data_IF_010673813802
#
_entry.id   IF_010673813802
#
_cell.length_a   1.000
_cell.length_b   1.000
_cell.length_c   1.000
_cell.angle_alpha   90.00
_cell.angle_beta   90.00
_cell.angle_gamma   90.00
#
_symmetry.space_group_name_H-M   'P 1'
#
loop_
_entity.id
_entity.type
_entity.pdbx_description
1 polymer ?
#
# COMPACT_ATOMS: atom_id res chain seq x y z
N UNK A 1 24.48 -27.42 31.19
CA UNK A 1 23.47 -27.99 30.34
C UNK A 1 22.49 -26.59 29.82
N UNK A 2 22.18 -26.20 30.35
CA UNK A 2 20.90 -25.21 29.88
C UNK A 2 21.92 -23.92 30.17
N UNK A 3 22.62 -23.23 30.39
CA UNK A 3 22.98 -22.88 30.53
C UNK A 3 24.59 -22.37 29.62
N UNK A 4 24.95 -23.42 28.82
CA UNK A 4 25.32 -23.63 27.62
C UNK A 4 24.72 -23.43 26.42
N UNK A 5 23.62 -24.24 26.68
CA UNK A 5 22.56 -24.01 25.61
C UNK A 5 21.61 -22.82 25.18
N UNK A 6 22.01 -21.51 26.17
CA UNK A 6 21.52 -20.41 26.45
C UNK A 6 22.53 -19.17 25.64
N UNK A 7 23.76 -19.69 25.32
CA UNK A 7 25.24 -19.09 25.20
C UNK A 7 25.02 -19.03 24.00
N UNK A 8 24.78 -20.27 23.60
CA UNK A 8 25.39 -20.62 21.52
C UNK A 8 24.17 -19.80 21.07
N UNK A 9 23.21 -19.95 20.50
CA UNK A 9 21.85 -19.21 19.54
C UNK A 9 20.88 -19.09 19.90
N UNK A 10 20.63 -19.55 21.09
CA UNK A 10 19.41 -19.18 22.02
C UNK A 10 18.78 -20.91 21.79
N UNK A 11 17.69 -21.15 22.76
CA UNK A 11 17.41 -22.75 22.89
C UNK A 11 16.51 -22.97 21.46
N UNK A 12 16.74 -23.99 20.60
CA UNK A 12 16.33 -24.45 19.59
C UNK A 12 14.46 -24.72 19.48
N UNK A 13 13.89 -25.32 20.62
CA UNK A 13 12.96 -25.70 21.26
C UNK A 13 12.43 -25.29 22.58
N UNK A 14 11.33 -25.43 23.21
CA UNK A 14 11.06 -25.11 24.36
C UNK A 14 11.48 -26.30 25.45
N UNK A 15 12.09 -25.75 26.68
CA UNK A 15 12.62 -26.72 27.34
C UNK A 15 12.10 -26.57 28.45
N UNK A 16 11.30 -27.99 29.52
CA UNK A 16 10.37 -28.10 30.17
C UNK A 16 12.10 -28.66 31.80
N UNK A 17 11.99 -28.38 32.76
CA UNK A 17 13.06 -28.63 33.47
C UNK A 17 12.26 -29.77 34.54
N UNK A 18 12.73 -30.90 35.24
CA UNK A 18 11.87 -31.44 35.37
C UNK A 18 13.09 -32.39 37.02
N UNK A 19 12.95 -31.92 38.28
CA UNK A 19 13.72 -32.11 39.24
C UNK A 19 12.85 -32.64 40.42
N UNK A 20 13.33 -33.74 40.98
CA UNK A 20 12.97 -34.41 42.68
C UNK A 20 13.81 -33.69 43.56
N UNK A 21 13.77 -33.04 43.73
CA UNK A 21 14.13 -31.51 44.53
C UNK A 21 14.52 -30.67 44.41
N UNK A 22 13.61 -30.22 43.58
CA UNK A 22 13.62 -28.39 43.18
C UNK A 22 12.95 -27.28 44.32
N UNK A 23 13.98 -26.33 44.75
CA UNK A 23 13.30 -25.38 45.53
C UNK A 23 13.18 -24.22 44.74
N UNK A 24 11.68 -23.42 44.84
CA UNK A 24 11.89 -22.05 44.29
C UNK A 24 12.84 -21.23 43.46
N UNK A 25 13.68 -21.31 44.43
CA UNK A 25 15.21 -20.59 43.79
C UNK A 25 15.63 -21.31 42.48
N UNK A 26 15.89 -22.91 42.39
CA UNK A 26 16.24 -23.73 41.17
C UNK A 26 14.89 -23.34 40.07
N UNK A 27 13.92 -23.41 40.85
CA UNK A 27 12.79 -22.85 39.90
C UNK A 27 12.96 -21.71 38.86
N UNK A 28 13.11 -20.40 39.81
CA UNK A 28 13.58 -19.17 39.42
C UNK A 28 14.58 -18.96 38.15
N UNK A 29 15.37 -20.04 38.48
CA UNK A 29 16.98 -19.98 38.08
C UNK A 29 16.75 -20.48 36.66
N UNK A 30 16.19 -21.53 36.29
CA UNK A 30 15.90 -22.48 35.14
C UNK A 30 15.06 -22.00 34.45
N UNK A 31 14.27 -20.70 34.65
CA UNK A 31 13.28 -19.98 33.96
C UNK A 31 14.22 -18.53 33.52
N UNK A 32 14.70 -18.24 34.27
CA UNK A 32 16.06 -17.48 34.19
C UNK A 32 17.21 -17.18 32.88
N UNK A 33 17.39 -18.73 32.65
CA UNK A 33 18.48 -19.00 31.67
C UNK A 33 17.27 -19.76 30.54
N UNK A 34 15.95 -19.31 30.66
CA UNK A 34 15.25 -19.88 29.35
C UNK A 34 14.47 -21.17 29.29
N UNK A 35 14.69 -22.00 30.25
CA UNK A 35 13.25 -22.61 30.56
C UNK A 35 11.82 -22.33 30.55
N UNK A 36 11.48 -23.09 29.67
CA UNK A 36 9.86 -22.52 29.26
C UNK A 36 8.34 -22.43 30.44
N UNK A 37 9.09 -23.87 31.27
CA UNK A 37 8.69 -24.20 32.93
C UNK A 37 9.30 -25.05 33.51
N UNK A 38 9.41 -25.45 34.91
CA UNK A 38 9.88 -26.26 35.65
C UNK A 38 8.84 -26.92 36.49
N UNK A 39 8.83 -28.41 36.64
CA UNK A 39 7.86 -29.41 37.30
C UNK A 39 8.79 -30.40 38.10
N UNK A 40 8.02 -30.14 39.36
CA UNK A 40 8.79 -30.94 40.72
C UNK A 40 8.14 -32.85 40.51
N UNK A 41 9.34 -33.51 40.92
CA UNK A 41 8.74 -34.71 40.89
C UNK A 41 8.14 -35.43 42.25
N UNK A 42 7.13 -36.10 42.45
CA UNK A 42 6.62 -36.87 41.27
C UNK A 42 5.84 -36.11 40.33
N UNK A 43 5.45 -36.56 38.82
CA UNK A 43 5.01 -36.19 37.90
C UNK A 43 3.42 -36.46 37.91
N UNK A 44 2.49 -35.47 38.09
CA UNK A 44 1.11 -35.55 37.87
C UNK A 44 1.46 -35.87 35.85
N UNK A 45 0.66 -36.79 35.04
CA UNK A 45 0.73 -37.09 33.77
C UNK A 45 0.07 -35.88 33.33
N UNK A 46 -1.65 -35.59 33.74
CA UNK A 46 -2.02 -34.38 33.50
C UNK A 46 -1.10 -33.10 33.22
N UNK A 47 -0.42 -32.82 34.05
CA UNK A 47 0.46 -31.52 34.65
C UNK A 47 1.45 -31.57 33.58
N UNK A 48 2.00 -32.76 33.66
CA UNK A 48 3.18 -32.96 32.55
C UNK A 48 2.35 -32.60 30.42
N UNK A 49 1.28 -33.32 30.72
CA UNK A 49 0.64 -33.36 29.41
C UNK A 49 0.05 -32.11 29.03
N UNK A 50 -0.61 -31.32 29.99
CA UNK A 50 -1.04 -29.42 30.02
C UNK A 50 0.38 -29.02 29.92
N UNK A 51 1.46 -28.77 30.64
CA UNK A 51 2.75 -27.83 30.11
C UNK A 51 3.37 -28.22 28.65
N UNK A 52 3.41 -29.57 28.65
CA UNK A 52 4.01 -29.92 27.30
C UNK A 52 3.22 -29.49 25.96
N UNK A 53 2.06 -29.53 26.08
CA UNK A 53 1.05 -28.98 24.77
C UNK A 53 0.99 -27.34 25.08
N UNK A 54 0.59 -26.40 25.38
CA UNK A 54 0.98 -25.37 26.03
C UNK A 54 2.44 -24.40 25.56
N UNK A 55 3.77 -25.54 26.15
CA UNK A 55 5.04 -25.36 25.74
C UNK A 55 4.89 -25.06 24.24
N UNK A 56 4.61 -26.34 23.20
CA UNK A 56 4.46 -26.51 21.76
C UNK A 56 3.24 -25.47 21.33
N UNK A 57 2.65 -25.04 22.03
CA UNK A 57 1.26 -24.03 21.47
C UNK A 57 2.27 -22.60 20.80
N UNK A 58 2.80 -22.41 22.59
CA UNK A 58 3.71 -21.07 22.53
C UNK A 58 4.82 -20.87 21.51
N UNK A 59 5.68 -22.28 20.75
CA UNK A 59 6.79 -22.42 20.08
C UNK A 59 6.10 -22.45 19.07
N UNK A 60 5.05 -22.83 19.05
CA UNK A 60 3.75 -22.76 17.08
C UNK A 60 3.80 -21.08 16.98
N UNK A 61 3.52 -20.19 17.92
CA UNK A 61 3.10 -19.07 17.98
C UNK A 61 4.27 -18.16 17.77
N UNK A 62 5.21 -18.13 18.07
CA UNK A 62 6.55 -17.53 18.52
C UNK A 62 7.24 -18.02 17.01
N UNK A 63 7.31 -19.12 16.12
CA UNK A 63 7.78 -19.62 14.52
C UNK A 63 6.46 -18.93 13.70
N UNK A 64 5.33 -19.17 13.95
CA UNK A 64 4.48 -18.30 12.97
C UNK A 64 4.88 -16.91 13.20
N UNK A 65 5.29 -16.02 13.77
CA UNK A 65 5.47 -14.91 14.41
C UNK A 65 6.86 -14.60 13.16
N UNK A 66 7.60 -15.63 13.80
CA UNK A 66 9.20 -15.09 13.43
C UNK A 66 8.73 -15.83 11.48
N UNK A 67 7.68 -16.46 10.93
CA UNK A 67 7.73 -16.64 9.84
C UNK A 67 6.77 -15.87 9.34
N UNK A 68 5.66 -14.96 9.86
CA UNK A 68 5.49 -13.88 9.43
C UNK A 68 6.07 -12.49 9.17
N UNK A 69 6.79 -12.59 10.01
CA UNK A 69 7.95 -11.40 9.91
C UNK A 69 8.87 -11.54 8.93
N UNK A 70 9.57 -12.60 9.00
CA UNK A 70 10.26 -13.07 7.92
C UNK A 70 9.46 -12.32 6.49
N UNK A 71 8.16 -12.78 5.88
CA UNK A 71 7.58 -12.92 4.58
C UNK A 71 7.38 -11.23 4.80
N UNK A 72 7.00 -10.44 5.70
CA UNK A 72 6.99 -9.09 5.62
C UNK A 72 7.76 -8.10 5.99
N UNK A 73 9.05 -8.86 5.80
CA UNK A 73 10.58 -8.16 6.14
C UNK A 73 11.73 -8.53 4.97
N UNK A 74 11.06 -8.69 3.70
CA UNK A 74 11.93 -8.47 2.72
C UNK A 74 11.60 -7.30 2.19
N UNK A 75 12.06 -6.01 2.86
CA UNK A 75 12.25 -4.56 2.17
C UNK A 75 13.61 -4.59 1.36
N UNK A 76 12.58 -5.14 -0.35
CA UNK A 76 13.64 -5.09 -1.31
C UNK A 76 14.20 -3.48 -1.65
N UNK A 77 15.49 -3.42 -1.65
CA UNK A 77 16.13 -2.24 -1.64
C UNK A 77 15.65 -2.03 -3.32
N UNK A 78 15.00 -0.39 -3.26
CA UNK A 78 14.62 0.69 -4.39
C UNK A 78 15.33 -0.23 -5.39
N UNK A 79 14.28 -0.59 -6.53
CA UNK A 79 15.13 -0.82 -7.51
C UNK A 79 15.93 0.36 -8.42
N UNK A 80 16.35 0.47 -9.44
CA UNK A 80 17.40 1.74 -10.32
C UNK A 80 18.63 1.79 -10.12
N UNK A 81 19.34 2.09 -11.06
CA UNK A 81 20.58 2.39 -11.09
C UNK A 81 21.24 3.35 -11.66
N UNK A 82 19.98 4.07 -12.06
CA UNK A 82 19.92 5.64 -12.23
C UNK A 82 20.56 6.39 -10.97
N UNK A 83 20.71 7.64 -11.44
CA UNK A 83 21.49 8.44 -10.32
C UNK A 83 20.80 9.46 -9.96
N UNK A 84 19.39 9.33 -9.79
CA UNK A 84 18.27 9.62 -9.25
C UNK A 84 18.23 8.42 -7.59
N UNK A 85 17.78 7.39 -8.34
CA UNK A 85 17.93 6.38 -7.38
C UNK A 85 18.89 6.46 -6.32
N UNK A 86 19.93 6.10 -7.26
CA UNK A 86 21.12 5.89 -6.45
C UNK A 86 21.92 6.95 -4.95
N UNK A 87 21.33 8.21 -5.50
CA UNK A 87 21.09 9.72 -4.22
C UNK A 87 20.27 9.53 -3.44
N UNK A 88 18.84 8.76 -3.68
CA UNK A 88 17.63 8.89 -2.95
C UNK A 88 18.15 7.61 -2.19
N UNK A 89 18.51 6.29 -2.39
CA UNK A 89 19.04 5.51 -1.36
C UNK A 89 19.98 6.00 -0.40
N UNK A 90 20.95 6.75 -0.76
CA UNK A 90 21.93 7.21 0.01
C UNK A 90 21.62 8.46 1.39
N UNK A 91 20.42 9.01 0.69
CA UNK A 91 19.86 9.64 1.73
C UNK A 91 19.40 9.11 2.48
N UNK A 92 18.34 7.92 2.26
CA UNK A 92 17.72 6.80 3.10
C UNK A 92 18.71 6.52 3.71
N UNK A 93 19.68 5.92 3.36
CA UNK A 93 21.08 5.34 4.80
C UNK A 93 21.21 6.51 5.62
N UNK A 94 20.93 7.74 5.44
CA UNK A 94 22.17 8.87 6.15
C UNK A 94 20.81 8.82 7.51
N UNK A 95 19.47 9.27 6.89
CA UNK A 95 18.09 9.70 7.78
C UNK A 95 18.09 8.37 8.20
N UNK A 96 18.14 7.25 8.19
CA UNK A 96 17.51 6.13 9.00
C UNK A 96 18.47 5.86 10.03
N UNK A 97 19.78 6.39 10.55
CA UNK A 97 20.62 6.63 11.63
C UNK A 97 20.05 7.23 12.14
N UNK A 98 19.31 8.19 12.10
CA UNK A 98 18.34 8.96 13.36
C UNK A 98 16.93 8.64 13.29
N UNK A 99 16.35 9.09 14.68
CA UNK A 99 15.76 8.20 14.81
C UNK A 99 14.11 9.57 14.64
N UNK A 100 14.64 9.94 13.57
CA UNK A 100 13.80 11.47 13.44
C UNK A 100 12.68 11.13 12.63
N UNK A 101 11.20 11.68 12.07
CA UNK A 101 10.28 11.85 11.60
C UNK A 101 10.31 12.42 10.24
N UNK A 102 10.07 11.29 9.17
CA UNK A 102 10.60 11.95 7.80
C UNK A 102 8.85 12.34 7.06
N UNK A 103 8.85 12.81 6.30
CA UNK A 103 7.82 12.88 5.55
C UNK A 103 8.10 12.85 4.06
N UNK A 104 7.31 11.89 3.51
CA UNK A 104 7.15 11.06 2.08
C UNK A 104 6.55 11.56 0.71
N UNK A 105 7.23 12.40 0.49
CA UNK A 105 6.26 13.36 -1.21
C UNK A 105 6.62 12.21 -2.35
N UNK A 106 6.11 12.13 -3.23
CA UNK A 106 5.64 11.26 -4.23
C UNK A 106 4.68 11.27 -4.95
N UNK A 107 4.33 10.87 -6.40
CA UNK A 107 2.73 10.98 -7.15
C UNK A 107 2.64 9.40 -6.96
N UNK A 108 1.11 9.38 -6.90
CA UNK A 108 0.51 7.77 -6.42
C UNK A 108 1.26 6.38 -7.72
N UNK A 109 1.95 5.85 -6.77
CA UNK A 109 2.45 4.61 -7.16
C UNK A 109 3.66 4.86 -8.06
N UNK A 110 5.10 6.07 -7.11
CA UNK A 110 6.11 6.43 -7.16
C UNK A 110 6.85 5.49 -6.41
N UNK A 111 6.03 4.70 -5.46
CA UNK A 111 7.02 3.37 -4.43
C UNK A 111 7.33 3.86 -3.21
N UNK A 112 6.49 5.04 -2.63
CA UNK A 112 7.03 6.17 -1.36
C UNK A 112 6.58 4.84 -0.29
N UNK A 113 5.75 4.03 0.06
CA UNK A 113 6.23 2.75 0.46
C UNK A 113 6.81 1.92 0.47
N UNK A 114 7.73 1.80 -0.59
CA UNK A 114 8.66 1.30 -0.68
C UNK A 114 10.15 1.50 -0.17
N UNK A 115 10.35 2.79 -0.38
CA UNK A 115 11.11 3.66 0.20
C UNK A 115 10.86 4.14 1.84
N UNK A 116 9.69 3.92 2.25
CA UNK A 116 9.56 3.64 3.73
C UNK A 116 9.66 2.56 4.46
N UNK A 117 9.34 1.56 3.51
CA UNK A 117 10.07 0.18 4.47
C UNK A 117 11.49 0.11 3.89
N UNK A 118 12.42 0.58 2.96
CA UNK A 118 13.46 0.64 3.01
C UNK A 118 14.63 1.38 4.24
N UNK A 119 13.37 2.63 4.79
CA UNK A 119 14.12 3.64 5.38
C UNK A 119 14.41 2.62 7.13
N UNK A 120 12.89 2.11 7.34
CA UNK A 120 12.93 1.61 8.31
C UNK A 120 14.06 0.11 8.23
N UNK A 121 13.91 -0.49 7.52
CA UNK A 121 14.89 -1.64 7.31
C UNK A 121 16.85 -1.50 7.35
N UNK A 122 17.07 -0.16 6.74
CA UNK A 122 18.16 0.34 7.69
C UNK A 122 18.54 1.25 9.14
N UNK A 123 17.47 0.96 9.51
CA UNK A 123 17.08 1.98 10.60
C UNK A 123 17.35 0.81 11.99
N UNK A 124 17.98 1.53 13.57
CA UNK A 124 17.85 0.53 14.59
C UNK A 124 16.77 0.49 15.17
N UNK A 125 15.45 0.56 14.25
CA UNK A 125 14.49 0.04 14.68
C UNK A 125 13.74 -1.30 13.44
N UNK A 126 15.23 -1.74 12.78
CA UNK A 126 14.52 -3.10 11.87
C UNK A 126 14.23 -4.26 12.06
N UNK A 127 14.28 -4.95 13.11
CA UNK A 127 14.17 -6.23 13.68
C UNK A 127 12.66 -5.37 14.55
N UNK A 128 12.34 -4.58 14.50
CA UNK A 128 10.90 -3.85 15.39
C UNK A 128 10.06 -3.93 14.55
N UNK A 129 8.49 -3.76 14.86
CA UNK A 129 7.21 -4.10 13.98
C UNK A 129 7.38 -2.70 13.07
N UNK A 130 6.76 -2.88 12.01
CA UNK A 130 6.67 -2.11 11.22
C UNK A 130 5.16 -2.05 10.15
N UNK A 131 4.22 -1.23 10.89
CA UNK A 131 3.16 -1.04 10.88
C UNK A 131 2.33 0.16 10.02
N UNK A 132 1.46 -0.60 9.03
CA UNK A 132 1.29 0.07 7.46
C UNK A 132 -0.11 0.66 7.68
N UNK A 133 -0.57 2.13 8.38
CA UNK A 133 -1.83 2.22 7.90
C UNK A 133 -2.17 3.54 6.79
N UNK A 134 -2.73 2.88 5.87
CA UNK A 134 -3.45 3.92 4.85
C UNK A 134 -4.69 4.79 5.02
N UNK A 135 -4.39 5.90 5.74
CA UNK A 135 -5.56 7.12 6.07
C UNK A 135 -6.63 7.08 5.20
N UNK A 136 -6.45 6.91 3.38
CA UNK A 136 -7.50 6.79 2.77
C UNK A 136 -8.53 5.96 2.43
N UNK A 137 -8.00 4.88 3.21
CA UNK A 137 -8.86 3.57 2.84
C UNK A 137 -9.78 3.02 4.05
N UNK A 138 -9.49 4.35 4.58
CA UNK A 138 -10.31 4.07 6.37
C UNK A 138 -11.46 5.28 6.33
N UNK A 139 -13.06 4.78 6.62
CA UNK A 139 -14.04 5.53 6.39
C UNK A 139 -13.82 6.27 7.65
N UNK A 140 -14.45 7.82 7.58
CA UNK A 140 -13.39 8.92 8.25
C UNK A 140 -13.76 8.63 9.82
N UNK A 141 -15.16 8.25 10.21
CA UNK A 141 -15.58 8.06 11.67
C UNK A 141 -15.12 7.06 12.20
N UNK A 142 -13.81 6.13 11.12
CA UNK A 142 -13.12 5.10 11.98
C UNK A 142 -11.29 5.31 11.88
N UNK A 143 -11.38 6.76 10.80
CA UNK A 143 -9.90 6.97 11.43
C UNK A 143 -9.21 7.00 12.60
N UNK A 144 -9.74 7.81 13.32
CA UNK A 144 -9.45 7.74 15.01
C UNK A 144 -9.00 6.35 15.28
N UNK A 145 -9.87 5.51 15.45
CA UNK A 145 -9.83 4.08 16.21
C UNK A 145 -8.96 3.55 15.48
N UNK A 146 -8.68 3.40 14.34
CA UNK A 146 -7.52 2.68 13.69
C UNK A 146 -6.33 3.07 13.80
N UNK A 147 -6.23 4.71 14.22
CA UNK A 147 -4.62 5.06 14.39
C UNK A 147 -4.32 4.83 16.37
N UNK A 148 -5.58 5.10 16.65
CA UNK A 148 -5.30 5.47 18.71
C UNK A 148 -5.66 4.38 19.09
N UNK A 149 -6.22 3.24 18.67
CA UNK A 149 -7.21 1.83 19.11
C UNK A 149 -8.58 2.68 19.78
N UNK A 150 -9.37 1.56 20.20
CA UNK A 150 -10.53 2.30 21.64
C UNK A 150 -10.87 1.37 22.32
N UNK A 151 -11.53 1.91 23.41
CA UNK A 151 -11.85 0.65 24.55
C UNK A 151 -12.99 1.42 24.58
N UNK A 152 -14.08 -0.03 24.87
CA UNK A 152 -15.44 -0.09 24.95
C UNK A 152 -15.99 -1.15 25.63
N UNK A 153 -16.85 -1.29 26.58
CA UNK A 153 -17.35 -2.49 27.19
C UNK A 153 -16.72 -3.47 28.26
N UNK A 154 -15.11 -2.67 28.38
CA UNK A 154 -14.04 -3.30 28.59
C UNK A 154 -13.17 -4.53 27.78
N UNK A 155 -13.11 -4.11 26.77
CA UNK A 155 -12.73 -4.57 25.28
C UNK A 155 -11.73 -3.50 25.00
N UNK A 156 -10.51 -4.03 24.51
CA UNK A 156 -9.26 -2.84 23.97
C UNK A 156 -8.54 -3.30 22.71
N UNK A 157 -9.82 -2.41 21.86
CA UNK A 157 -8.65 -2.18 20.57
C UNK A 157 -7.80 -1.70 19.85
N UNK A 158 -6.30 -2.04 19.90
CA UNK A 158 -5.45 -1.79 20.15
C UNK A 158 -5.08 -0.87 18.30
N UNK A 159 -4.91 0.28 18.51
CA UNK A 159 -4.41 1.12 17.20
C UNK A 159 -3.41 1.22 16.66
N UNK A 160 -2.98 1.58 15.56
CA UNK A 160 -2.05 1.64 14.69
C UNK A 160 -0.43 2.46 15.72
N UNK A 161 -0.52 3.47 16.06
CA UNK A 161 0.46 3.61 17.22
C UNK A 161 1.06 2.85 18.08
N UNK A 162 -0.03 1.74 18.84
CA UNK A 162 0.33 0.48 19.96
C UNK A 162 0.87 -0.14 18.90
N UNK A 163 0.15 -0.98 18.29
CA UNK A 163 0.77 -1.90 17.16
C UNK A 163 2.43 -1.75 16.78
N UNK A 164 2.86 -0.14 16.66
CA UNK A 164 3.86 0.11 16.22
C UNK A 164 5.13 -0.10 16.99
N UNK A 165 4.84 0.09 18.04
CA UNK A 165 5.34 0.41 19.89
C UNK A 165 6.76 -0.33 19.75
N UNK A 166 7.91 0.32 19.90
CA UNK A 166 8.99 0.09 19.74
C UNK A 166 9.68 0.33 18.07
N UNK A 167 8.57 0.30 17.20
CA UNK A 167 9.03 0.19 16.11
C UNK A 167 8.68 1.45 15.46
N UNK A 168 8.28 1.33 13.82
CA UNK A 168 7.80 2.18 13.30
C UNK A 168 6.37 2.02 12.24
N UNK A 169 5.67 3.13 12.52
CA UNK A 169 4.51 3.46 11.46
C UNK A 169 4.58 4.31 10.99
N UNK A 170 3.81 3.92 9.47
CA UNK A 170 3.92 4.90 8.17
C UNK A 170 2.21 4.97 8.16
N UNK A 171 1.99 6.22 8.11
CA UNK A 171 0.89 7.08 7.67
C UNK A 171 0.84 7.41 6.24
N UNK A 172 0.31 6.52 5.18
CA UNK A 172 0.01 6.87 3.89
C UNK A 172 -0.88 7.47 3.63
N UNK A 173 -0.73 8.48 3.19
CA UNK A 173 -1.88 9.23 2.70
C UNK A 173 -2.31 10.32 3.29
N UNK A 174 -1.28 10.85 4.27
CA UNK A 174 -1.66 11.52 5.20
C UNK A 174 -2.36 13.15 5.09
N UNK A 175 -2.64 13.72 3.66
CA UNK A 175 -3.29 14.64 3.34
C UNK A 175 -4.52 14.51 3.21
N UNK A 176 -5.10 13.27 3.08
CA UNK A 176 -6.20 12.55 3.18
C UNK A 176 -7.16 12.52 4.67
N UNK A 177 -6.10 13.08 5.96
CA UNK A 177 -6.60 12.69 7.55
C UNK A 177 -7.53 13.89 7.49
N UNK A 178 -8.58 13.31 8.13
CA UNK A 178 -9.75 14.51 8.62
C UNK A 178 -8.99 15.10 10.16
N UNK A 179 -9.61 16.90 9.38
CA UNK A 179 -8.97 17.70 10.38
C UNK A 179 -9.18 17.34 12.46
N UNK A 180 -9.84 16.84 12.57
CA UNK A 180 -10.23 16.40 14.24
C UNK A 180 -9.42 15.32 14.71
N UNK A 181 -8.75 14.26 13.89
CA UNK A 181 -7.87 13.23 13.78
C UNK A 181 -6.61 13.94 13.34
N UNK A 182 -6.31 15.00 13.09
CA UNK A 182 -5.00 15.77 12.65
C UNK A 182 -4.68 16.46 14.04
N UNK A 183 -5.24 17.02 14.50
CA UNK A 183 -5.63 17.32 16.12
C UNK A 183 -5.34 16.43 17.37
N UNK A 184 -5.37 15.84 16.86
CA UNK A 184 -5.44 14.20 17.81
C UNK A 184 -4.12 13.88 18.14
N UNK A 185 -3.50 13.74 16.29
CA UNK A 185 -2.34 13.23 16.40
C UNK A 185 -1.45 14.42 16.88
N UNK A 186 -1.38 15.50 15.98
CA UNK A 186 -0.55 16.43 16.76
C UNK A 186 -0.41 16.64 18.59
N UNK A 187 -1.84 16.67 19.17
CA UNK A 187 -1.59 16.19 20.82
C UNK A 187 -0.97 15.35 21.45
N UNK A 188 -1.18 14.30 20.84
CA UNK A 188 -0.53 12.85 21.15
C UNK A 188 1.11 13.00 20.98
N UNK A 189 1.36 13.80 19.59
CA UNK A 189 2.94 13.38 19.12
C UNK A 189 3.51 14.58 20.18
N UNK A 190 3.05 15.73 20.22
CA UNK A 190 3.21 17.09 21.76
C UNK A 190 3.71 16.57 22.53
N UNK A 191 2.98 15.59 23.62
CA UNK A 191 2.80 15.25 25.14
C UNK A 191 3.50 14.00 25.12
N UNK A 192 3.91 13.24 23.93
CA UNK A 192 4.34 11.60 24.22
C UNK A 192 3.42 10.77 24.34
N UNK A 193 2.37 11.11 24.48
CA UNK A 193 1.01 9.95 24.96
C UNK A 193 -0.37 10.13 24.28
N UNK A 194 -1.20 9.24 24.32
CA UNK A 194 -2.67 9.56 23.79
C UNK A 194 -3.67 8.37 24.51
N UNK A 195 -4.90 9.21 24.29
CA UNK A 195 -6.06 8.63 24.75
C UNK A 195 -6.62 7.59 23.81
N UNK A 196 -7.08 6.21 24.11
CA UNK A 196 -7.81 5.15 23.20
C UNK A 196 -9.38 5.91 22.81
N UNK A 197 -9.46 5.97 21.90
CA UNK A 197 -11.33 6.38 21.90
C UNK A 197 -12.37 5.62 22.92
N UNK A 198 -12.43 6.20 23.82
CA UNK A 198 -13.37 5.64 24.73
C UNK A 198 -12.70 5.44 26.19
N UNK A 199 -11.84 5.35 25.63
CA UNK A 199 -10.59 4.72 27.35
C UNK A 199 -10.51 6.47 27.91
N UNK A 200 -9.64 5.71 29.02
CA UNK A 200 -9.30 6.91 29.73
C UNK A 200 -7.64 7.23 30.55
N UNK A 201 -6.83 5.87 30.18
CA UNK A 201 -5.99 5.56 30.33
C UNK A 201 -5.05 6.21 29.59
N UNK A 202 -3.95 7.05 29.39
CA UNK A 202 -3.13 7.83 28.90
C UNK A 202 -2.08 6.45 28.19
N UNK A 203 -1.92 6.36 27.42
CA UNK A 203 -0.73 5.38 26.31
C UNK A 203 0.20 5.72 25.94
N UNK A 204 1.34 6.04 26.48
CA UNK A 204 2.90 6.53 25.86
C UNK A 204 3.21 6.10 24.02
N UNK A 205 3.83 7.12 23.60
CA UNK A 205 4.00 6.89 21.95
C UNK A 205 5.64 6.39 22.20
N UNK A 206 6.27 5.63 21.82
CA UNK A 206 7.58 4.91 21.60
C UNK A 206 7.19 4.39 19.70
N UNK A 207 7.26 4.91 18.98
CA UNK A 207 7.16 5.31 17.72
C UNK A 207 7.74 6.02 16.60
N UNK A 208 8.53 5.34 15.95
CA UNK A 208 9.11 6.11 14.68
C UNK A 208 8.19 6.94 13.67
N UNK A 209 7.44 8.17 13.28
CA UNK A 209 6.49 8.31 12.37
C UNK A 209 7.27 8.14 11.02
N UNK A 210 6.67 7.78 10.06
CA UNK A 210 6.74 8.18 8.46
C UNK A 210 5.67 8.84 7.84
N UNK A 211 5.69 9.46 7.37
CA UNK A 211 3.80 10.00 7.15
C UNK A 211 4.52 10.01 5.51
N UNK A 212 3.66 9.57 4.56
CA UNK A 212 3.89 9.93 3.36
C UNK A 212 2.49 10.49 2.55
N UNK A 213 2.40 11.01 1.29
CA UNK A 213 1.45 11.94 0.42
C UNK A 213 2.11 11.78 -0.55
N UNK A 214 1.07 12.26 -1.53
CA UNK A 214 1.00 12.38 -3.19
C UNK A 214 0.46 13.69 -2.52
N UNK A 215 0.00 14.58 -1.88
CA UNK A 215 -0.72 16.33 -2.03
C UNK A 215 0.60 17.05 -1.39
N UNK A 216 0.76 18.38 -2.70
CA UNK A 216 1.75 19.18 -2.08
C UNK A 216 1.05 19.87 -0.19
N UNK A 217 1.59 19.48 1.02
CA UNK A 217 0.39 19.58 2.13
C UNK A 217 0.80 21.20 2.51
N UNK A 218 1.41 21.84 1.60
CA UNK A 218 1.56 23.54 1.96
C UNK A 218 0.70 23.93 1.19
N UNK A 219 -0.07 23.61 -0.15
CA UNK A 219 -1.34 24.24 -0.86
C UNK A 219 -2.59 23.52 -0.01
N UNK A 220 -2.24 22.46 0.88
CA UNK A 220 -3.47 22.08 1.62
C UNK A 220 -3.27 22.77 2.66
N UNK A 221 -2.40 23.17 3.02
CA UNK A 221 -2.49 24.43 4.32
C UNK A 221 -3.30 25.49 3.87
N UNK A 222 -2.29 25.88 2.87
CA UNK A 222 -3.06 27.44 2.71
C UNK A 222 -4.71 27.22 2.35
N UNK A 223 -5.13 25.68 1.79
CA UNK A 223 -6.85 25.50 1.68
C UNK A 223 -7.45 25.41 2.98
N UNK A 224 -6.82 25.34 3.78
CA UNK A 224 -7.24 25.01 5.19
C UNK A 224 -7.87 23.71 5.57
N UNK A 225 -7.13 22.82 4.76
CA UNK A 225 -7.54 21.35 4.80
C UNK A 225 -6.62 20.84 5.75
N UNK A 226 -5.53 21.30 5.92
CA UNK A 226 -4.44 20.64 6.96
C UNK A 226 -4.05 21.28 7.47
N UNK A 227 -3.14 21.04 8.85
CA UNK A 227 -2.87 21.89 9.93
C UNK A 227 -1.33 22.34 9.34
N UNK A 228 -1.41 23.70 9.95
CA UNK A 228 -0.20 24.51 9.89
C UNK A 228 0.99 23.79 11.08
N UNK A 229 0.50 23.53 12.04
CA UNK A 229 1.32 23.02 12.86
C UNK A 229 1.47 21.55 12.74
N UNK A 230 0.65 20.84 12.63
CA UNK A 230 1.43 19.47 11.97
C UNK A 230 1.42 19.28 10.89
N UNK A 231 1.72 19.99 10.08
CA UNK A 231 2.85 20.41 8.77
C UNK A 231 4.20 20.17 9.25
N UNK A 232 4.57 21.47 10.13
CA UNK A 232 5.68 21.28 10.69
C UNK A 232 6.07 20.64 11.26
N UNK A 233 5.31 19.91 12.37
CA UNK A 233 5.90 18.52 12.94
C UNK A 233 6.52 17.15 11.87
N UNK A 234 5.57 16.91 11.18
CA UNK A 234 5.77 16.40 10.38
C UNK A 234 6.91 16.37 9.20
N UNK A 235 7.26 17.41 8.49
CA UNK A 235 8.38 17.77 7.69
C UNK A 235 9.58 18.22 8.61
N UNK A 236 10.12 17.20 9.59
CA UNK A 236 11.45 17.49 10.10
C UNK A 236 12.73 17.04 8.82
N UNK A 237 12.34 16.03 8.07
CA UNK A 237 12.82 15.64 7.02
C UNK A 237 12.36 15.45 5.54
N UNK A 238 12.25 15.99 4.86
CA UNK A 238 11.86 15.49 3.58
C UNK A 238 12.35 14.62 2.89
N UNK A 239 11.66 13.77 2.07
CA UNK A 239 12.19 13.04 1.57
C UNK A 239 11.56 12.52 0.01
N UNK A 240 11.88 13.50 -1.18
CA UNK A 240 11.14 13.53 -2.18
C UNK A 240 11.06 11.94 -3.21
N UNK A 241 10.45 11.37 -3.49
CA UNK A 241 10.31 10.15 -4.33
C UNK A 241 9.65 10.31 -6.10
N UNK A 242 10.62 10.22 -6.91
CA UNK A 242 10.64 11.13 -8.16
C UNK A 242 9.88 10.41 -9.16
N UNK A 243 8.87 10.59 -9.78
CA UNK A 243 8.30 9.57 -10.88
C UNK A 243 8.72 9.53 -11.82
N UNK A 244 8.51 8.27 -12.29
CA UNK A 244 8.65 7.04 -12.88
C UNK A 244 9.78 7.87 -14.51
N UNK A 245 9.26 8.72 -14.88
CA UNK A 245 9.73 9.64 -16.08
C UNK A 245 10.72 10.49 -15.82
N UNK A 246 11.03 10.63 -14.92
CA UNK A 246 12.27 11.06 -14.32
C UNK A 246 13.68 10.37 -14.07
N UNK A 247 13.30 9.35 -14.46
CA UNK A 247 14.19 8.39 -13.60
C UNK A 247 14.33 7.06 -14.89
N UNK A 248 13.69 7.23 -15.78
CA UNK A 248 13.20 6.07 -17.54
C UNK A 248 14.02 5.24 -17.85
N UNK A 249 15.58 5.89 -17.34
CA UNK A 249 16.78 4.62 -17.62
C UNK A 249 16.77 3.84 -17.01
N UNK A 250 15.82 3.90 -15.39
CA UNK A 250 15.61 2.55 -14.27
C UNK A 250 14.56 1.28 -15.07
N UNK A 251 14.00 1.71 -15.99
CA UNK A 251 12.72 1.04 -16.74
C UNK A 251 12.77 -0.40 -17.05
N UNK A 252 14.22 -0.59 -17.98
CA UNK A 252 14.51 -1.77 -18.26
C UNK A 252 14.91 -2.79 -16.67
N UNK A 253 15.70 -2.23 -16.09
CA UNK A 253 15.85 -2.91 -14.97
C UNK A 253 14.60 -3.69 -14.09
N UNK A 254 13.56 -2.34 -14.17
CA UNK A 254 12.38 -2.35 -13.02
C UNK A 254 11.36 -3.88 -14.35
N UNK A 255 11.32 -3.78 -15.45
CA UNK A 255 10.59 -4.63 -15.96
C UNK A 255 11.42 -6.27 -16.27
N UNK A 256 12.52 -6.38 -16.12
CA UNK A 256 13.24 -7.58 -15.58
C UNK A 256 12.84 -7.82 -14.04
N UNK A 257 12.90 -7.40 -13.27
CA UNK A 257 12.49 -7.51 -11.98
C UNK A 257 11.39 -8.11 -11.70
N UNK A 258 10.10 -7.32 -12.13
CA UNK A 258 8.40 -7.66 -12.28
C UNK A 258 8.31 -8.95 -13.43
N UNK A 259 9.16 -9.21 -13.83
CA UNK A 259 9.11 -10.43 -14.98
C UNK A 259 9.52 -11.25 -13.73
N UNK A 260 10.47 -11.37 -13.16
CA UNK A 260 11.14 -12.45 -12.30
C UNK A 260 10.52 -12.49 -11.25
N UNK A 261 9.34 -11.73 -10.59
CA UNK A 261 8.69 -11.43 -9.28
C UNK A 261 7.41 -12.16 -9.79
N UNK A 262 7.15 -12.55 -10.69
CA UNK A 262 6.03 -13.22 -11.30
C UNK A 262 6.35 -14.21 -11.62
N UNK A 263 7.14 -14.54 -12.08
CA UNK A 263 7.55 -15.89 -12.45
C UNK A 263 7.99 -16.57 -11.28
N UNK A 264 8.38 -16.28 -10.47
CA UNK A 264 8.59 -17.08 -8.80
C UNK A 264 7.68 -17.15 -8.05
N UNK A 265 7.21 -15.70 -8.36
CA UNK A 265 5.61 -15.96 -6.80
C UNK A 265 4.34 -16.13 -7.42
N UNK A 266 4.07 -15.79 -8.65
CA UNK A 266 2.82 -16.21 -9.01
C UNK A 266 2.92 -17.11 -10.31
N UNK A 267 3.84 -17.78 -10.88
CA UNK A 267 4.09 -18.91 -11.62
C UNK A 267 3.88 -18.82 -12.68
N UNK A 268 3.99 -17.15 -13.50
CA UNK A 268 3.74 -16.83 -14.61
C UNK A 268 4.82 -17.08 -15.57
N UNK A 269 4.09 -17.14 -16.44
CA UNK A 269 5.19 -17.51 -18.07
C UNK A 269 6.58 -16.49 -17.75
N UNK A 270 7.86 -17.23 -17.62
CA UNK A 270 8.97 -15.88 -18.21
C UNK A 270 8.72 -15.84 -19.89
N UNK A 271 8.97 -14.63 -20.09
CA UNK A 271 9.08 -13.92 -21.38
C UNK A 271 9.75 -12.61 -21.34
N UNK A 272 10.74 -12.35 -22.25
CA UNK A 272 11.44 -11.20 -21.90
C UNK A 272 10.99 -9.87 -22.94
N UNK A 273 11.28 -8.56 -22.88
CA UNK A 273 10.90 -7.48 -23.63
C UNK A 273 11.64 -7.30 -24.93
N UNK A 274 10.99 -7.20 -25.79
CA UNK A 274 12.31 -7.00 -27.17
C UNK A 274 12.93 -5.20 -26.97
N UNK A 275 13.66 -4.90 -27.63
CA UNK A 275 14.08 -4.22 -27.78
C UNK A 275 13.38 -2.90 -27.75
N UNK A 276 12.62 -3.06 -29.21
CA UNK A 276 11.48 -1.79 -28.96
C UNK A 276 10.57 -1.54 -28.01
N UNK A 277 10.42 -2.88 -27.67
CA UNK A 277 9.32 -2.36 -26.21
C UNK A 277 9.95 -1.60 -25.40
N UNK A 278 11.33 -2.10 -24.46
CA UNK A 278 11.61 -1.30 -24.08
C UNK A 278 12.11 0.29 -23.86
N UNK A 279 12.53 0.62 -25.29
CA UNK A 279 12.50 2.02 -25.81
C UNK A 279 11.51 2.81 -25.67
N UNK A 280 10.01 1.89 -26.42
CA UNK A 280 8.76 2.34 -26.39
C UNK A 280 8.41 2.63 -24.60
N UNK A 281 8.20 1.88 -23.88
CA UNK A 281 8.56 2.06 -22.32
C UNK A 281 9.08 3.13 -21.57
N UNK A 282 10.04 3.33 -21.98
CA UNK A 282 11.41 4.43 -21.43
C UNK A 282 10.94 5.53 -21.99
N UNK A 283 10.08 5.77 -22.96
CA UNK A 283 9.26 7.37 -23.32
C UNK A 283 7.87 7.67 -23.25
N UNK A 284 7.25 6.41 -22.72
CA UNK A 284 5.84 6.43 -21.76
C UNK A 284 5.96 7.90 -20.77
N UNK A 285 4.72 8.40 -20.35
CA UNK A 285 4.87 9.43 -19.43
C UNK A 285 4.60 8.74 -18.09
N UNK A 286 3.98 7.55 -18.27
CA UNK A 286 3.98 6.39 -16.81
C UNK A 286 3.10 7.15 -15.59
N UNK A 287 1.78 7.86 -15.86
CA UNK A 287 0.85 8.97 -15.29
C UNK A 287 0.73 7.93 -13.89
N UNK A 288 0.56 6.52 -13.76
CA UNK A 288 0.44 5.53 -12.40
C UNK A 288 1.80 5.05 -11.86
N UNK A 289 2.80 5.78 -12.45
CA UNK A 289 4.66 5.64 -12.07
C UNK A 289 4.57 3.74 -12.12
N UNK A 290 5.41 3.47 -11.15
CA UNK A 290 5.95 2.08 -11.05
C UNK A 290 4.70 0.80 -10.80
N UNK A 291 3.52 1.39 -10.15
CA UNK A 291 2.24 0.98 -9.91
C UNK A 291 1.67 0.49 -11.52
N UNK A 292 1.51 1.11 -12.74
CA UNK A 292 1.12 0.86 -13.47
C UNK A 292 1.74 0.46 -14.88
N UNK A 293 3.41 0.74 -14.32
CA UNK A 293 4.44 -0.68 -15.04
C UNK A 293 4.34 -1.63 -14.06
N UNK A 294 3.93 -1.98 -13.05
CA UNK A 294 4.19 -3.56 -12.36
C UNK A 294 2.20 -4.61 -13.06
N UNK A 295 1.98 -3.21 -13.26
CA UNK A 295 0.22 -3.66 -13.79
C UNK A 295 0.13 -4.04 -14.85
N UNK A 296 0.98 -3.41 -15.84
CA UNK A 296 1.70 -3.51 -17.21
C UNK A 296 2.13 -5.06 -17.19
N UNK A 297 3.32 -5.11 -16.94
CA UNK A 297 3.80 -6.56 -16.84
C UNK A 297 3.22 -7.64 -16.62
N UNK A 298 2.46 -7.50 -15.30
CA UNK A 298 1.55 -8.98 -14.95
C UNK A 298 0.69 -8.81 -16.07
N UNK A 299 -0.04 -7.72 -16.99
CA UNK A 299 -0.72 -8.18 -18.12
C UNK A 299 -0.77 -8.68 -19.09
N UNK A 300 0.76 -8.38 -20.04
CA UNK A 300 1.18 -9.12 -20.77
C UNK A 300 2.07 -10.82 -20.27
N UNK A 301 1.99 -10.86 -19.23
CA UNK A 301 2.50 -11.99 -18.92
C UNK A 301 1.39 -12.84 -18.92
N UNK A 302 0.05 -12.73 -18.83
CA UNK A 302 -1.34 -13.26 -18.26
C UNK A 302 -1.67 -13.52 -19.49
N UNK A 303 -1.60 -12.44 -20.39
CA UNK A 303 -2.85 -12.53 -21.71
C UNK A 303 -1.62 -12.81 -23.07
N UNK A 304 -0.39 -12.45 -23.20
CA UNK A 304 0.58 -12.57 -24.40
C UNK A 304 0.45 -14.20 -24.62
N UNK A 305 1.32 -14.58 -25.90
CA UNK A 305 1.79 -15.81 -26.19
C UNK A 305 3.59 -15.56 -26.75
N UNK A 306 3.87 -16.94 -26.22
CA UNK A 306 5.46 -16.90 -26.57
C UNK A 306 6.83 -16.61 -25.58
N UNK A 307 7.95 -16.23 -25.87
CA UNK A 307 8.26 -16.17 -25.46
C UNK A 307 9.36 -14.68 -25.26
N UNK A 308 8.78 -13.68 -26.50
CA UNK A 308 9.44 -12.51 -26.26
C UNK A 308 8.11 -11.54 -26.36
N UNK A 309 8.01 -10.47 -25.67
CA UNK A 309 7.43 -9.25 -25.50
C UNK A 309 7.38 -7.81 -26.45
N UNK A 310 6.75 -8.27 -27.85
CA UNK A 310 6.89 -7.19 -28.69
C UNK A 310 6.55 -5.50 -28.41
N UNK A 311 6.68 -4.86 -28.88
CA UNK A 311 6.41 -3.40 -29.17
C UNK A 311 4.58 -3.40 -28.97
N UNK A 312 4.44 -3.71 -30.05
CA UNK A 312 2.99 -3.74 -30.74
C UNK A 312 2.00 -4.59 -29.40
N UNK A 313 2.21 -5.43 -28.96
CA UNK A 313 2.05 -6.05 -27.66
C UNK A 313 1.97 -5.05 -26.65
N UNK A 314 2.62 -4.35 -26.07
CA UNK A 314 3.39 -3.36 -24.77
C UNK A 314 1.90 -1.65 -25.38
N UNK A 315 1.89 -1.91 -26.98
CA UNK A 315 1.24 -0.60 -27.22
C UNK A 315 -0.22 -1.08 -26.78
N UNK A 316 -0.95 -1.89 -27.70
CA UNK A 316 -2.28 -2.60 -27.36
C UNK A 316 -2.58 -2.77 -25.96
N UNK A 317 -1.81 -3.35 -25.09
CA UNK A 317 -1.97 -3.25 -23.25
C UNK A 317 -2.22 -2.09 -22.74
N UNK A 318 -1.50 -1.10 -23.16
CA UNK A 318 -1.19 0.37 -22.72
C UNK A 318 -2.64 0.61 -23.22
N UNK A 319 -2.99 0.84 -24.78
CA UNK A 319 -3.95 1.44 -25.55
C UNK A 319 -5.71 1.09 -24.64
N UNK A 320 -5.11 -0.63 -24.92
CA UNK A 320 -6.70 -1.27 -24.37
C UNK A 320 -7.20 -0.31 -22.61
N UNK A 321 -5.88 0.14 -21.77
CA UNK A 321 -6.13 0.42 -20.42
C UNK A 321 -6.33 2.20 -20.67
N UNK A 322 -6.28 2.93 -22.00
CA UNK A 322 -6.68 4.10 -22.15
C UNK A 322 -7.99 4.12 -23.24
N UNK A 323 -8.35 3.08 -23.19
CA UNK A 323 -9.75 2.74 -24.42
C UNK A 323 -10.89 2.31 -23.09
N UNK A 324 -10.82 2.73 -21.75
CA UNK A 324 -11.98 2.90 -21.02
C UNK A 324 -11.97 4.37 -20.45
N UNK A 325 -12.15 4.99 -21.22
CA UNK A 325 -12.83 6.54 -20.94
C UNK A 325 -14.10 5.66 -20.58
N UNK A 326 -14.36 5.89 -19.19
CA UNK A 326 -16.07 6.69 -18.52
C UNK A 326 -16.13 7.98 -19.50
N UNK A 327 -16.63 7.93 -20.46
CA UNK A 327 -16.72 9.67 -21.26
C UNK A 327 -16.23 10.03 -19.95
N UNK A 328 -15.69 11.32 -19.70
CA UNK A 328 -15.62 12.62 -18.59
C UNK A 328 -16.89 13.71 -19.06
N UNK A 329 -17.51 13.06 -18.75
CA UNK A 329 -19.12 13.94 -18.44
C UNK A 329 -19.14 15.13 -18.24
N UNK A 330 -17.70 15.05 -17.04
CA UNK A 330 -17.82 16.62 -16.68
C UNK A 330 -17.36 17.38 -17.45
N UNK A 331 -16.15 16.92 -18.41
CA UNK A 331 -16.05 17.97 -19.69
C UNK A 331 -17.16 18.30 -20.41
N UNK A 332 -18.19 17.53 -20.64
CA UNK A 332 -19.21 17.61 -22.07
C UNK A 332 -20.51 18.08 -21.53
N UNK A 333 -20.74 18.33 -20.21
CA UNK A 333 -22.11 19.13 -19.83
C UNK A 333 -21.41 19.88 -18.36
N UNK A 334 -21.87 21.56 -19.13
CA UNK A 334 -22.01 22.48 -18.46
C UNK A 334 -23.10 22.25 -17.66
N UNK A 335 -23.64 21.96 -15.95
CA UNK A 335 -24.10 21.84 -15.22
C UNK A 335 -25.01 23.51 -15.17
N UNK A 336 -24.14 24.28 -15.48
CA UNK A 336 -24.85 25.73 -15.34
C UNK A 336 -25.83 26.09 -16.55
N UNK A 337 -26.34 25.17 -17.29
CA UNK A 337 -26.92 25.65 -18.83
C UNK A 337 -28.45 25.09 -17.79
N UNK A 338 -29.53 25.44 -18.96
CA UNK A 338 -30.86 25.32 -18.82
C UNK A 338 -31.26 23.40 -19.31
N UNK A 339 -31.87 23.25 -18.02
CA UNK A 339 -31.89 21.73 -18.36
C UNK A 339 -32.47 21.13 -19.76
N UNK A 340 -33.18 22.01 -20.65
CA UNK A 340 -32.87 21.98 -22.37
C UNK A 340 -31.89 21.46 -23.20
N UNK A 341 -31.42 22.34 -22.79
CA UNK A 341 -29.79 22.81 -23.56
C UNK A 341 -28.87 21.86 -23.22
N UNK A 342 -28.81 21.00 -22.01
CA UNK A 342 -27.86 20.14 -21.22
C UNK A 342 -28.36 18.95 -21.96
N UNK A 343 -29.88 18.73 -22.10
CA UNK A 343 -31.00 17.33 -22.71
C UNK A 343 -30.25 17.45 -24.02
N UNK A 344 -30.40 18.59 -25.21
CA UNK A 344 -30.31 18.42 -26.17
C UNK A 344 -28.65 18.07 -26.71
N UNK A 345 -27.78 18.41 -25.89
CA UNK A 345 -26.42 18.43 -25.57
C UNK A 345 -26.17 17.05 -25.32
N UNK A 346 -26.63 16.47 -24.26
CA UNK A 346 -26.55 15.05 -24.43
C UNK A 346 -26.84 14.05 -25.21
N UNK A 347 -28.19 14.28 -25.90
CA UNK A 347 -28.54 13.34 -26.88
C UNK A 347 -28.17 13.36 -28.17
N UNK A 348 -27.44 14.43 -28.17
CA UNK A 348 -26.28 14.78 -29.97
C UNK A 348 -25.28 13.89 -29.23
N UNK A 349 -24.83 14.56 -28.52
CA UNK A 349 -23.83 13.20 -28.16
C UNK A 349 -23.98 12.09 -28.43
N UNK A 350 -24.93 11.31 -27.42
CA UNK A 350 -25.09 9.86 -27.39
C UNK A 350 -25.39 9.90 -28.63
N UNK A 351 -26.25 9.99 -29.68
CA UNK A 351 -26.71 9.63 -30.95
C UNK A 351 -25.40 9.98 -32.11
N UNK A 352 -24.31 10.59 -31.73
CA UNK A 352 -23.18 10.47 -32.63
C UNK A 352 -21.89 9.37 -32.71
N UNK A 353 -21.99 9.08 -31.04
CA UNK A 353 -21.90 8.25 -30.67
C UNK A 353 -22.28 6.71 -30.95
N UNK A 354 -23.47 6.60 -30.85
CA UNK A 354 -23.91 4.93 -31.26
C UNK A 354 -23.56 4.94 -32.95
N UNK A 355 -24.48 6.07 -33.45
CA UNK A 355 -23.56 6.33 -35.33
C UNK A 355 -22.32 5.77 -35.46
N UNK A 356 -21.58 6.26 -34.72
CA UNK A 356 -20.10 5.66 -35.35
C UNK A 356 -20.19 4.43 -34.87
N UNK A 357 -20.20 4.38 -33.73
CA UNK A 357 -20.60 2.73 -33.00
C UNK A 357 -21.16 1.88 -34.04
N UNK A 358 -21.62 1.94 -34.92
CA UNK A 358 -22.89 1.00 -35.87
C UNK A 358 -22.20 1.62 -37.42
N UNK A 359 -21.26 2.30 -37.43
CA UNK A 359 -20.81 2.43 -39.01
C UNK A 359 -21.97 2.92 -39.80
N UNK A 360 -22.58 3.96 -39.64
CA UNK A 360 -23.75 4.54 -40.00
C UNK A 360 -24.74 3.77 -40.17
N UNK A 361 -25.35 2.41 -39.64
CA UNK A 361 -26.31 1.76 -39.87
C UNK A 361 -27.26 2.06 -38.73
N UNK A 362 -28.90 2.99 -39.34
CA UNK A 362 -29.44 3.27 -38.60
C UNK A 362 -30.37 2.58 -38.04
N UNK A 363 -30.41 1.01 -38.61
CA UNK A 363 -31.65 0.27 -38.36
C UNK A 363 -31.18 -0.71 -36.97
N UNK A 364 -29.25 -0.72 -36.97
CA UNK A 364 -29.00 -1.16 -35.78
C UNK A 364 -28.92 -0.39 -34.87
N UNK A 365 -28.26 1.06 -34.84
CA UNK A 365 -28.59 2.01 -33.98
C UNK A 365 -30.16 2.04 -33.22
N UNK A 366 -31.13 2.12 -33.64
CA UNK A 366 -32.81 2.42 -33.37
C UNK A 366 -32.95 0.69 -32.52
N UNK A 367 -32.44 0.25 -32.99
CA UNK A 367 -32.85 -1.25 -32.12
C UNK A 367 -31.86 -1.14 -30.62
N UNK A 368 -30.41 -0.57 -30.42
CA UNK A 368 -29.44 -0.21 -29.67
C UNK A 368 -30.16 0.78 -28.19
N UNK A 369 -30.79 1.42 -29.35
CA UNK A 369 -31.05 2.80 -28.70
C UNK A 369 -32.19 2.65 -28.26
N UNK A 370 -33.58 1.87 -28.33
CA UNK A 370 -34.41 1.46 -27.91
C UNK A 370 -35.65 2.25 -28.34
N UNK A 371 -35.45 2.66 -29.83
CA UNK A 371 -36.29 4.05 -30.52
C UNK A 371 -36.87 3.16 -31.71
N UNK A 372 -38.34 3.56 -32.18
CA UNK A 372 -38.40 3.69 -33.44
C UNK A 372 -37.74 3.97 -34.42
N UNK A 373 -37.09 3.41 -35.58
CA UNK A 373 -36.56 3.75 -37.26
C UNK A 373 -37.10 5.56 -37.09
N UNK A 374 -38.63 5.48 -37.19
CA UNK A 374 -38.85 6.67 -37.98
C UNK A 374 -38.89 8.17 -36.83
N UNK A 375 -38.78 7.76 -35.37
CA UNK A 375 -38.70 8.41 -34.92
C UNK A 375 -37.01 8.78 -34.56
N UNK A 376 -36.14 7.79 -34.64
CA UNK A 376 -34.71 8.30 -34.83
C UNK A 376 -34.54 9.38 -36.13
N UNK A 377 -35.04 8.80 -37.10
CA UNK A 377 -34.57 9.75 -38.26
C UNK A 377 -34.81 11.28 -38.13
N UNK A 378 -36.14 10.91 -37.19
CA UNK A 378 -36.37 12.74 -37.32
C UNK A 378 -35.69 13.63 -35.98
N UNK A 379 -35.28 12.62 -35.02
CA UNK A 379 -34.42 13.12 -33.88
C UNK A 379 -32.95 13.80 -34.77
N UNK A 380 -32.52 12.24 -35.65
CA UNK A 380 -30.88 12.85 -36.10
C UNK A 380 -31.06 14.09 -36.78
N UNK A 381 -32.29 14.48 -37.48
CA UNK A 381 -32.78 15.50 -37.96
C UNK A 381 -32.76 17.18 -37.37
N UNK A 382 -33.51 16.55 -36.32
CA UNK A 382 -34.02 17.76 -35.34
C UNK A 382 -32.22 18.46 -34.65
N UNK A 383 -31.36 17.18 -34.51
CA UNK A 383 -30.39 17.25 -34.06
C UNK A 383 -29.11 18.04 -34.49
N UNK A 384 -29.08 17.79 -36.27
CA UNK A 384 -28.34 19.01 -36.69
C UNK A 384 -27.52 17.57 -37.69
N UNK A 385 -27.61 16.19 -36.74
CA UNK A 385 -26.54 15.21 -36.80
C UNK A 385 -26.55 14.47 -38.68
N UNK A 386 -25.79 14.68 -39.63
CA UNK A 386 -25.70 14.25 -40.86
C UNK A 386 -25.49 12.61 -40.99
N UNK A 387 -26.20 12.12 -41.78
CA UNK A 387 -26.22 10.61 -41.28
C UNK A 387 -25.25 10.39 -43.41
N UNK A 388 -24.13 10.38 -42.93
CA UNK A 388 -23.29 9.47 -44.36
C UNK A 388 -23.75 8.23 -45.02
N UNK A 389 -24.58 8.06 -45.92
CA UNK A 389 -25.16 6.56 -46.16
C UNK A 389 -23.50 6.34 -46.78
N UNK A 390 -22.80 4.97 -46.60
CA UNK A 390 -21.56 4.47 -47.09
C UNK A 390 -22.93 3.89 -48.54
N UNK A 391 -22.71 4.10 -49.70
CA UNK A 391 -23.11 3.15 -50.76
C UNK A 391 -22.18 1.93 -50.94
#
# INVERSE_FOLDING_TARGET
LLKEWSEDEGLPCPVIMMSGHGTVETAVEATRLGAYDFLEKPLSMAKLLLTTERALEADKLVRENIGLKRRTIIAHEPIGRGTAMQRLREQVKRIAQHDTWVLITGEAGSGRETFARYLHSQSARRDRPFVDLGVSGIARVNAARELFGSEQDGHVHYGGLEQAAGGTLLLDEVGDMDQGVQGQLLGALDTGSFLRVGGTEPVNIDVRLIAATQHNLEDEVRAGRFREDLFYHLNVVPLSVPALRDHNEDIPELLNYYVDYFATHEKLPYRRFSVGAQNYMRNYPWPGNVRELKNLVQRVLILGAGDEISQDEVENTLGAATSTPAPNLEGLMSFDQPLREAREQFEKTYLEYQLEKHGGNVSKMAKEAGMERTHLYRKLRSLGIEIKERR
#
